data_IF_758357688032
#
_entry.id   IF_758357688032
#
_cell.length_a   1.000
_cell.length_b   1.000
_cell.length_c   1.000
_cell.angle_alpha   90.00
_cell.angle_beta   90.00
_cell.angle_gamma   90.00
#
_symmetry.space_group_name_H-M   'P 1'
#
loop_
_entity.id
_entity.type
_entity.pdbx_description
1 polymer ?
#
# COMPACT_ATOMS: atom_id res chain seq x y z
N UNK A 1 -40.67 -43.87 -22.19
CA UNK A 1 -41.04 -42.66 -22.40
C UNK A 1 -40.30 -41.82 -21.38
N UNK A 2 -39.78 -40.49 -21.80
CA UNK A 2 -39.25 -39.57 -21.23
C UNK A 2 -40.23 -38.33 -21.06
N UNK A 3 -39.23 -38.00 -19.52
CA UNK A 3 -40.64 -37.41 -19.13
C UNK A 3 -40.76 -35.27 -20.04
N UNK A 4 -41.60 -34.55 -20.14
CA UNK A 4 -41.69 -33.70 -20.96
C UNK A 4 -40.72 -32.60 -20.08
N UNK A 5 -40.40 -31.72 -20.90
CA UNK A 5 -39.28 -30.89 -20.57
C UNK A 5 -40.20 -29.45 -20.37
N UNK A 6 -39.90 -28.94 -19.02
CA UNK A 6 -40.48 -27.94 -18.82
C UNK A 6 -40.14 -26.62 -18.86
N UNK A 7 -40.86 -26.33 -20.53
CA UNK A 7 -40.83 -25.06 -21.05
C UNK A 7 -41.37 -23.58 -20.48
N UNK A 8 -42.14 -23.94 -19.64
CA UNK A 8 -42.44 -22.40 -19.23
C UNK A 8 -41.52 -21.48 -18.19
N UNK A 9 -41.07 -20.43 -18.40
CA UNK A 9 -40.29 -19.54 -17.38
C UNK A 9 -39.08 -20.03 -17.45
N UNK A 10 -38.29 -20.48 -18.60
CA UNK A 10 -36.83 -20.72 -18.96
C UNK A 10 -35.66 -19.97 -18.55
N UNK A 11 -36.69 -18.66 -19.17
CA UNK A 11 -35.72 -17.35 -19.35
C UNK A 11 -35.48 -16.41 -17.63
N UNK A 12 -36.70 -16.69 -17.14
CA UNK A 12 -36.41 -16.41 -15.69
C UNK A 12 -35.68 -17.11 -15.00
N UNK A 13 -35.71 -18.43 -15.14
CA UNK A 13 -34.71 -19.71 -14.21
C UNK A 13 -33.27 -19.43 -15.13
N UNK A 14 -33.14 -18.94 -15.63
CA UNK A 14 -31.70 -18.85 -16.39
C UNK A 14 -31.23 -17.81 -15.70
N UNK A 15 -32.15 -16.32 -15.83
CA UNK A 15 -31.92 -15.24 -14.98
C UNK A 15 -31.53 -15.78 -13.83
N UNK A 16 -32.26 -16.08 -12.81
CA UNK A 16 -31.68 -16.32 -11.53
C UNK A 16 -30.85 -16.40 -11.13
N UNK A 17 -30.66 -17.87 -11.80
CA UNK A 17 -29.31 -18.48 -11.97
C UNK A 17 -27.84 -17.67 -12.46
N UNK A 18 -28.06 -17.35 -13.73
CA UNK A 18 -27.05 -15.78 -13.55
C UNK A 18 -26.59 -14.56 -12.69
N UNK A 19 -27.73 -14.24 -12.28
CA UNK A 19 -27.48 -13.61 -10.83
C UNK A 19 -26.85 -13.86 -9.60
N UNK A 20 -27.34 -15.06 -9.51
CA UNK A 20 -26.55 -16.16 -8.39
C UNK A 20 -24.78 -16.38 -8.87
N UNK A 21 -24.66 -16.85 -10.08
CA UNK A 21 -23.46 -16.86 -10.50
C UNK A 21 -22.34 -15.48 -10.17
N UNK A 22 -23.23 -14.14 -11.05
CA UNK A 22 -22.34 -12.92 -10.79
C UNK A 22 -22.32 -12.42 -9.51
N UNK A 23 -23.25 -12.70 -8.58
CA UNK A 23 -22.17 -12.55 -7.14
C UNK A 23 -22.23 -13.41 -6.67
N UNK A 24 -21.78 -14.59 -6.75
CA UNK A 24 -20.21 -15.76 -6.60
C UNK A 24 -18.72 -15.12 -6.97
N UNK A 25 -18.96 -14.54 -8.05
CA UNK A 25 -17.96 -13.95 -8.73
C UNK A 25 -17.78 -12.66 -8.26
N UNK A 26 -18.49 -11.49 -8.01
CA UNK A 26 -18.29 -10.72 -7.67
C UNK A 26 -18.19 -10.47 -6.01
N UNK A 27 -18.58 -11.20 -5.29
CA UNK A 27 -17.78 -11.64 -3.78
C UNK A 27 -16.55 -12.54 -3.65
N UNK A 28 -15.98 -13.39 -4.35
CA UNK A 28 -15.03 -14.10 -4.43
C UNK A 28 -13.48 -13.21 -5.43
N UNK A 29 -13.68 -12.31 -6.48
CA UNK A 29 -13.11 -11.29 -6.97
C UNK A 29 -12.57 -10.29 -6.00
N UNK A 30 -13.87 -9.42 -4.75
CA UNK A 30 -13.28 -9.11 -3.93
C UNK A 30 -12.72 -9.38 -2.87
N UNK A 31 -12.59 -11.01 -2.15
CA UNK A 31 -12.21 -11.53 -1.54
C UNK A 31 -10.57 -11.85 -1.66
N UNK A 32 -10.74 -12.00 -2.93
CA UNK A 32 -9.12 -12.54 -3.14
C UNK A 32 -8.43 -11.18 -3.84
N UNK A 33 -9.12 -10.15 -3.97
CA UNK A 33 -8.16 -8.72 -3.98
C UNK A 33 -7.89 -8.58 -2.96
N UNK A 34 -8.78 -8.80 -1.57
CA UNK A 34 -8.50 -7.94 -0.49
C UNK A 34 -7.36 -9.40 0.39
N UNK A 35 -7.10 -10.51 0.29
CA UNK A 35 -6.22 -11.30 0.45
C UNK A 35 -4.97 -11.70 -0.02
N UNK A 36 -4.95 -10.98 -0.92
CA UNK A 36 -3.67 -11.12 -2.22
C UNK A 36 -3.01 -9.66 -2.53
N UNK A 37 -4.07 -8.66 -2.14
CA UNK A 37 -3.31 -7.27 -2.56
C UNK A 37 -3.22 -6.69 -0.74
N UNK A 38 -4.43 -6.33 -0.31
CA UNK A 38 -4.24 -5.36 0.09
C UNK A 38 -3.91 -5.47 1.97
N UNK A 39 -4.27 -7.10 2.34
CA UNK A 39 -3.72 -7.58 3.67
C UNK A 39 -2.07 -7.55 3.57
N UNK A 40 -1.64 -8.86 3.08
CA UNK A 40 -0.19 -8.32 2.33
C UNK A 40 0.46 -6.95 2.91
N UNK A 41 -0.13 -5.58 1.63
CA UNK A 41 0.56 -4.36 1.80
C UNK A 41 0.34 -4.24 2.78
N UNK A 42 -0.58 -4.17 3.93
CA UNK A 42 -0.94 -3.69 5.15
C UNK A 42 -0.04 -3.96 6.22
N UNK A 43 0.29 -5.53 6.27
CA UNK A 43 0.96 -5.90 6.84
C UNK A 43 2.29 -5.64 7.27
N UNK A 44 2.58 -5.74 5.57
CA UNK A 44 4.61 -4.85 5.39
C UNK A 44 4.66 -4.05 6.26
N UNK A 45 3.66 -2.87 6.25
CA UNK A 45 3.71 -1.71 7.01
C UNK A 45 3.45 -1.40 7.73
N UNK A 46 2.98 -2.33 8.35
CA UNK A 46 2.90 -2.50 9.95
C UNK A 46 4.06 -2.79 10.74
N UNK A 47 4.83 -3.95 10.25
CA UNK A 47 5.96 -4.57 10.08
C UNK A 47 7.18 -3.84 10.20
N UNK A 48 6.74 -2.53 8.94
CA UNK A 48 8.10 -1.23 8.67
C UNK A 48 7.67 -0.62 10.24
N UNK A 49 7.05 -0.49 10.24
CA UNK A 49 6.18 0.60 11.59
C UNK A 49 6.46 0.67 12.67
N UNK A 50 6.64 -0.75 12.77
CA UNK A 50 6.32 -1.79 14.82
C UNK A 50 7.99 -1.30 15.43
N UNK A 51 8.90 -0.83 14.28
CA UNK A 51 10.22 -1.05 15.02
C UNK A 51 11.21 0.65 13.95
N UNK A 52 9.92 1.19 13.39
CA UNK A 52 10.69 2.34 12.61
C UNK A 52 11.12 3.69 13.64
N UNK A 53 12.35 3.60 14.03
CA UNK A 53 12.88 5.03 14.48
C UNK A 53 13.21 5.80 13.90
N UNK A 54 12.88 6.94 13.48
CA UNK A 54 12.72 8.09 12.26
C UNK A 54 13.79 8.93 13.06
N UNK A 55 14.61 8.84 14.11
CA UNK A 55 16.08 9.44 14.77
C UNK A 55 17.10 9.05 14.32
N UNK A 56 17.28 7.40 13.98
CA UNK A 56 18.23 6.53 14.06
C UNK A 56 18.12 6.75 11.96
N UNK A 57 17.09 7.03 11.61
CA UNK A 57 16.90 6.35 10.11
C UNK A 57 17.43 8.30 9.45
N UNK A 58 17.04 8.69 10.17
CA UNK A 58 17.54 10.44 9.78
C UNK A 58 19.18 10.58 9.70
N UNK A 59 19.21 9.61 10.98
CA UNK A 59 21.36 9.75 10.89
C UNK A 59 21.65 9.34 10.26
N UNK A 60 21.01 8.01 9.80
CA UNK A 60 21.97 7.09 8.36
C UNK A 60 21.48 8.01 7.34
N UNK A 61 20.36 8.52 6.83
CA UNK A 61 20.50 9.31 5.63
C UNK A 61 21.39 10.61 5.98
N UNK A 62 21.30 11.40 7.01
CA UNK A 62 22.34 12.28 7.39
C UNK A 62 23.95 11.81 6.80
N UNK A 63 24.45 10.42 7.30
CA UNK A 63 25.62 9.63 7.25
C UNK A 63 26.09 9.52 5.59
N UNK A 64 24.88 9.18 4.79
CA UNK A 64 24.94 8.85 3.39
C UNK A 64 25.36 10.29 2.21
N UNK A 65 25.74 12.01 3.14
CA UNK A 65 26.08 12.85 2.78
C UNK A 65 25.23 13.47 2.15
N UNK A 66 25.64 14.57 1.51
CA UNK A 66 24.81 15.54 0.54
C UNK A 66 23.64 15.26 -0.66
N UNK A 67 24.06 13.23 -0.50
CA UNK A 67 23.08 13.19 -2.11
C UNK A 67 21.38 13.09 -1.56
N UNK A 68 21.30 12.77 -0.35
CA UNK A 68 19.76 12.94 0.17
C UNK A 68 19.13 14.50 1.03
N UNK A 69 19.91 15.13 1.73
CA UNK A 69 19.62 16.20 1.98
C UNK A 69 20.76 17.14 2.66
N UNK A 70 20.59 18.01 1.89
CA UNK A 70 21.05 19.48 2.09
C UNK A 70 21.35 20.28 3.56
N UNK A 71 20.69 20.17 4.45
CA UNK A 71 19.86 20.46 5.83
C UNK A 71 20.50 19.53 6.68
N UNK A 72 21.46 18.52 6.57
CA UNK A 72 21.75 17.61 7.40
C UNK A 72 22.71 18.52 8.22
N UNK A 73 23.03 18.24 9.37
CA UNK A 73 24.05 19.15 10.47
C UNK A 73 25.41 19.62 10.09
N UNK A 74 25.93 18.33 9.44
CA UNK A 74 26.93 18.60 9.20
C UNK A 74 27.55 19.61 7.74
N UNK A 75 26.67 19.48 6.55
CA UNK A 75 26.63 19.44 5.23
C UNK A 75 26.55 21.31 5.39
N UNK A 76 25.12 21.47 6.63
CA UNK A 76 24.67 22.74 7.00
C UNK A 76 25.75 23.54 7.11
N UNK A 77 26.62 23.08 8.34
CA UNK A 77 27.80 24.03 8.92
C UNK A 77 28.73 24.61 7.93
N UNK A 78 28.82 23.36 7.15
CA UNK A 78 29.99 23.41 5.77
C UNK A 78 29.24 24.87 5.41
N UNK A 79 28.13 24.78 4.53
CA UNK A 79 27.73 25.81 4.30
C UNK A 79 27.07 27.14 4.32
N UNK A 80 26.84 27.00 6.10
CA UNK A 80 26.93 28.49 6.86
C UNK A 80 28.65 28.85 7.18
N UNK A 81 29.23 28.21 6.82
CA UNK A 81 30.80 28.55 7.04
C UNK A 81 31.52 29.22 5.53
N UNK A 82 31.10 28.72 4.79
CA UNK A 82 31.02 29.18 2.99
C UNK A 82 29.85 30.30 2.59
N UNK A 83 29.45 30.67 3.37
CA UNK A 83 28.70 31.95 3.25
C UNK A 83 28.81 32.93 4.69
N UNK A 84 29.82 33.07 5.06
CA UNK A 84 30.51 33.62 6.44
C UNK A 84 29.53 33.81 7.47
N UNK A 85 28.67 33.50 7.78
CA UNK A 85 27.47 33.35 8.50
C UNK A 85 28.05 32.97 10.11
N UNK A 86 28.02 33.24 11.51
CA UNK A 86 28.71 32.49 12.71
C UNK A 86 26.94 31.80 12.95
N UNK A 87 27.12 30.50 13.21
CA UNK A 87 26.63 29.53 13.86
C UNK A 87 26.50 29.37 15.61
N UNK A 88 25.23 29.77 15.57
CA UNK A 88 24.75 29.66 17.17
C UNK A 88 25.38 28.51 17.63
N UNK A 89 25.88 28.28 18.63
CA UNK A 89 26.62 27.35 19.41
C UNK A 89 25.46 26.08 19.32
N UNK A 90 24.95 25.18 19.15
CA UNK A 90 24.09 23.83 19.07
C UNK A 90 24.37 23.17 20.46
#
# INVERSE_FOLDING_TARGET
MGHPFVMRGMSHSYARKGLAFAFITAVSSTVAFNVFYVWPRYRKYEEFFKNYDPYLRMKEICAEGTGYMHTCPKDLAKMYEEKGKKIAPL
#
